data_IF_441808968241
#
_entry.id   IF_441808968241
#
_cell.length_a   1.000
_cell.length_b   1.000
_cell.length_c   1.000
_cell.angle_alpha   90.00
_cell.angle_beta   90.00
_cell.angle_gamma   90.00
#
_symmetry.space_group_name_H-M   'P 1'
#
loop_
_entity.id
_entity.type
_entity.pdbx_description
1 polymer ?
#
# COMPACT_ATOMS: atom_id res chain seq x y z
N UNK A 1 19.00 -3.94 -9.05
CA UNK A 1 18.11 -3.50 -9.94
C UNK A 1 16.76 -2.70 -9.34
N UNK A 2 16.43 -2.65 -8.29
CA UNK A 2 15.48 -1.73 -7.75
C UNK A 2 15.93 -0.24 -8.11
N UNK A 3 16.92 0.07 -7.56
CA UNK A 3 17.81 1.51 -7.81
C UNK A 3 17.84 1.92 -9.21
N UNK A 4 18.11 1.16 -10.67
CA UNK A 4 17.97 0.91 -12.01
C UNK A 4 16.60 1.28 -11.97
N UNK A 5 15.64 0.56 -11.93
CA UNK A 5 14.13 0.68 -12.04
C UNK A 5 13.91 2.53 -11.04
N UNK A 6 13.93 2.73 -10.27
CA UNK A 6 13.54 4.01 -9.72
C UNK A 6 14.18 5.33 -10.95
N UNK A 7 15.10 5.23 -11.20
CA UNK A 7 15.71 5.70 -11.79
C UNK A 7 15.45 5.95 -13.17
N UNK A 8 14.89 5.38 -13.54
CA UNK A 8 14.33 5.01 -15.29
C UNK A 8 12.69 5.53 -14.90
N UNK A 9 12.16 5.18 -14.00
CA UNK A 9 10.41 5.63 -13.52
C UNK A 9 10.72 7.48 -13.56
N UNK A 10 11.44 7.76 -12.45
CA UNK A 10 11.98 9.03 -12.15
C UNK A 10 12.50 10.04 -13.34
N UNK A 11 12.67 9.67 -14.52
CA UNK A 11 13.23 10.55 -15.68
C UNK A 11 12.31 9.95 -16.66
N UNK A 12 11.52 9.29 -16.52
CA UNK A 12 10.60 8.57 -17.92
C UNK A 12 9.17 8.32 -17.23
N UNK A 13 8.73 9.28 -17.17
CA UNK A 13 7.06 9.83 -16.99
C UNK A 13 6.22 8.00 -17.78
N UNK A 14 6.58 8.35 -19.03
CA UNK A 14 6.34 7.59 -19.80
C UNK A 14 6.02 5.98 -19.46
N UNK A 15 7.46 5.64 -18.85
CA UNK A 15 7.88 4.65 -18.72
C UNK A 15 6.79 4.27 -16.93
N UNK A 16 6.84 5.21 -16.57
CA UNK A 16 6.76 5.03 -14.81
C UNK A 16 4.81 4.46 -15.30
N UNK A 17 4.60 5.19 -16.09
CA UNK A 17 2.73 5.58 -16.48
C UNK A 17 2.39 4.05 -17.52
N UNK A 18 2.84 4.33 -18.57
CA UNK A 18 2.31 3.49 -19.44
C UNK A 18 3.30 2.01 -19.57
N UNK A 19 4.17 1.66 -19.01
CA UNK A 19 4.68 0.38 -19.17
C UNK A 19 4.32 -0.02 -17.66
N UNK A 20 5.00 0.43 -16.87
CA UNK A 20 4.53 -0.04 -15.65
C UNK A 20 3.26 -0.07 -14.68
N UNK A 21 2.85 1.05 -14.67
CA UNK A 21 1.11 1.29 -13.87
C UNK A 21 0.47 0.72 -14.46
N UNK A 22 0.06 0.93 -15.74
CA UNK A 22 -1.00 0.55 -16.47
C UNK A 22 -1.03 -0.76 -17.06
N UNK A 23 0.18 -1.44 -17.00
CA UNK A 23 0.37 -2.92 -17.34
C UNK A 23 0.91 -3.34 -16.66
N UNK A 24 1.90 -3.45 -16.35
CA UNK A 24 3.00 -4.46 -14.91
C UNK A 24 2.57 -4.84 -13.62
N UNK A 25 2.16 -3.27 -13.10
CA UNK A 25 1.59 -3.48 -12.29
C UNK A 25 -0.32 -3.82 -11.79
N UNK A 26 -0.42 -3.08 -12.61
CA UNK A 26 -2.24 -3.71 -13.04
C UNK A 26 -2.11 -5.27 -13.19
N UNK A 27 -1.35 -5.82 -13.87
CA UNK A 27 -1.60 -7.21 -13.67
C UNK A 27 -1.25 -7.83 -12.21
N UNK A 28 0.36 -7.42 -11.49
CA UNK A 28 0.82 -7.94 -10.85
C UNK A 28 -0.97 -7.79 -8.96
N UNK A 29 -0.85 -6.44 -9.19
CA UNK A 29 -2.20 -6.16 -8.17
C UNK A 29 -3.27 -6.80 -8.78
N UNK A 30 -3.47 -6.81 -9.57
CA UNK A 30 -4.74 -8.05 -9.99
C UNK A 30 -4.44 -9.51 -9.34
N UNK A 31 -3.21 -9.76 -9.52
CA UNK A 31 -2.52 -11.35 -9.12
C UNK A 31 -2.78 -11.64 -7.94
N UNK A 32 -2.06 -10.14 -6.89
CA UNK A 32 -2.16 -10.09 -5.72
C UNK A 32 -3.47 -10.44 -4.97
N UNK A 33 -4.13 -9.62 -5.54
CA UNK A 33 -6.12 -9.27 -5.02
C UNK A 33 -6.44 -10.42 -5.12
N UNK A 34 -6.67 -11.16 -5.96
CA UNK A 34 -6.67 -12.66 -6.31
C UNK A 34 -6.62 -13.78 -5.01
N UNK A 35 -4.87 -13.39 -4.75
CA UNK A 35 -4.85 -14.53 -3.91
C UNK A 35 -5.55 -14.07 -2.42
N UNK A 36 -5.00 -12.95 -2.22
CA UNK A 36 -5.86 -12.06 -0.93
C UNK A 36 -7.44 -12.49 -0.71
N UNK A 37 -7.82 -12.49 -2.13
CA UNK A 37 -9.28 -12.26 -1.83
C UNK A 37 -10.01 -13.55 -1.58
N UNK A 38 -9.18 -14.50 -1.69
CA UNK A 38 -9.83 -16.00 -1.38
C UNK A 38 -10.28 -16.37 0.19
N UNK A 39 -9.10 -15.79 1.02
CA UNK A 39 -9.02 -16.10 2.47
C UNK A 39 -10.04 -14.50 3.13
N UNK A 40 -11.17 -14.60 3.52
CA UNK A 40 -11.57 -13.48 4.47
C UNK A 40 -10.68 -13.16 6.18
N UNK A 41 -9.22 -12.93 5.73
CA UNK A 41 -8.69 -11.99 7.08
C UNK A 41 -7.67 -11.63 5.78
N UNK A 42 -7.24 -10.31 6.44
CA UNK A 42 -6.03 -9.43 6.01
C UNK A 42 -5.18 -9.89 6.23
N UNK A 43 -4.24 -10.58 4.92
CA UNK A 43 -2.85 -10.98 4.78
C UNK A 43 -1.79 -10.45 5.31
N UNK A 44 -2.10 -8.27 5.47
CA UNK A 44 -1.15 -7.79 5.94
C UNK A 44 -1.41 -7.63 7.31
N UNK A 45 -2.18 -8.06 7.95
CA UNK A 45 -2.07 -8.16 9.66
C UNK A 45 -1.86 -9.36 9.94
N UNK A 46 -1.99 -10.39 9.37
CA UNK A 46 -1.34 -11.67 9.72
C UNK A 46 0.13 -11.71 9.58
N UNK A 47 0.91 -11.03 8.60
CA UNK A 47 2.07 -10.35 8.42
C UNK A 47 2.42 -9.72 9.74
N UNK A 48 1.83 -8.37 10.06
CA UNK A 48 2.21 -7.42 11.26
C UNK A 48 2.22 -8.73 12.57
N UNK A 49 1.37 -9.25 12.64
CA UNK A 49 1.25 -9.48 13.84
C UNK A 49 2.58 -11.36 14.06
N UNK A 50 2.56 -12.13 12.56
CA UNK A 50 3.89 -13.21 12.81
C UNK A 50 5.05 -12.25 12.82
N UNK A 51 5.20 -11.27 11.92
CA UNK A 51 7.10 -11.22 11.51
C UNK A 51 7.68 -10.57 12.88
N UNK A 52 7.13 -10.29 14.22
CA UNK A 52 7.91 -9.96 15.43
C UNK A 52 8.02 -11.44 15.93
N UNK A 53 7.24 -12.19 15.94
CA UNK A 53 7.30 -13.38 16.19
C UNK A 53 8.92 -14.65 15.19
N UNK A 54 8.76 -14.39 14.17
CA UNK A 54 9.34 -14.97 13.38
C UNK A 54 10.93 -13.98 13.33
N UNK A 55 10.99 -13.27 13.26
CA UNK A 55 12.29 -12.00 13.62
C UNK A 55 13.17 -12.46 14.90
N UNK A 56 12.51 -12.50 15.84
CA UNK A 56 12.73 -12.95 17.10
C UNK A 56 13.66 -14.26 16.73
N UNK A 57 12.47 -15.43 16.88
CA UNK A 57 13.31 -16.60 16.54
C UNK A 57 14.57 -17.04 16.03
N UNK A 58 14.37 -15.83 14.22
CA UNK A 58 15.51 -15.89 13.85
C UNK A 58 16.64 -15.70 14.50
N UNK A 59 16.23 -13.92 15.25
CA UNK A 59 17.85 -13.82 16.32
C UNK A 59 17.75 -14.70 16.72
N UNK A 60 17.00 -15.55 17.49
CA UNK A 60 17.67 -16.50 19.04
C UNK A 60 18.39 -17.56 18.07
N UNK A 61 17.85 -18.46 17.44
CA UNK A 61 18.78 -19.30 16.32
C UNK A 61 20.47 -18.41 15.85
N UNK A 62 20.09 -17.40 15.38
CA UNK A 62 21.06 -16.77 14.91
C UNK A 62 22.53 -16.94 16.41
N UNK A 63 21.88 -16.56 17.18
CA UNK A 63 22.90 -15.94 18.54
C UNK A 63 23.20 -17.24 18.60
N UNK A 64 22.05 -17.90 19.15
CA UNK A 64 22.83 -19.28 19.72
C UNK A 64 23.57 -19.87 18.54
N UNK A 65 23.77 -20.61 17.13
CA UNK A 65 24.67 -20.88 16.36
C UNK A 65 26.26 -19.79 16.53
N UNK A 66 26.01 -18.70 16.63
CA UNK A 66 27.50 -17.98 17.25
C UNK A 66 27.99 -18.19 18.16
N UNK A 67 27.25 -18.72 19.05
CA UNK A 67 27.65 -19.24 20.35
C UNK A 67 28.48 -20.95 20.59
N UNK A 68 27.53 -21.33 19.39
CA UNK A 68 28.05 -22.77 19.47
C UNK A 68 29.21 -22.79 18.80
N UNK A 69 28.71 -22.61 17.82
CA UNK A 69 30.13 -22.78 16.89
C UNK A 69 31.36 -21.29 16.53
N UNK A 70 32.30 -22.02 17.94
CA UNK A 70 33.20 -20.90 18.09
C UNK A 70 34.22 -21.21 16.85
N UNK A 71 34.36 -21.81 16.18
CA UNK A 71 35.85 -21.89 15.09
C UNK A 71 35.10 -21.41 14.16
N UNK A 72 33.71 -21.80 13.51
CA UNK A 72 33.54 -21.03 12.27
C UNK A 72 32.65 -19.29 12.90
N UNK A 73 32.93 -18.99 14.03
CA UNK A 73 31.90 -17.55 14.10
C UNK A 73 32.25 -16.09 13.26
N UNK A 74 33.42 -16.13 12.87
CA UNK A 74 33.13 -15.21 11.33
C UNK A 74 32.68 -15.42 10.45
N UNK A 75 32.91 -16.68 9.80
CA UNK A 75 31.89 -17.14 8.50
C UNK A 75 30.65 -17.02 8.78
N UNK A 76 30.14 -17.52 10.23
CA UNK A 76 28.47 -17.39 10.43
C UNK A 76 27.92 -16.07 10.56
N UNK A 77 28.94 -15.01 11.32
CA UNK A 77 28.88 -14.04 11.21
C UNK A 77 28.48 -13.32 9.78
N UNK A 78 29.51 -13.48 9.20
CA UNK A 78 29.52 -13.29 7.52
C UNK A 78 27.74 -13.10 6.83
N UNK A 79 27.80 -14.97 7.10
CA UNK A 79 26.61 -14.88 6.16
C UNK A 79 25.08 -14.67 6.64
N UNK A 80 25.38 -14.59 7.99
CA UNK A 80 24.20 -13.89 9.11
C UNK A 80 24.10 -12.21 8.18
N UNK A 81 25.21 -11.12 8.01
CA UNK A 81 25.29 -9.87 7.57
C UNK A 81 24.71 -9.82 6.08
N UNK A 82 25.17 -11.37 5.22
CA UNK A 82 25.18 -11.47 4.17
C UNK A 82 23.30 -11.90 3.92
N UNK A 83 22.89 -12.66 5.06
CA UNK A 83 21.27 -12.70 4.98
C UNK A 83 20.16 -11.52 5.14
N UNK A 84 20.66 -10.71 6.15
CA UNK A 84 20.29 -9.53 6.02
C UNK A 84 20.48 -8.35 4.59
N UNK A 85 21.57 -8.28 4.33
CA UNK A 85 21.51 -7.80 3.16
C UNK A 85 20.85 -8.41 1.75
N UNK A 86 20.40 -9.49 1.46
CA UNK A 86 19.81 -10.19 0.59
C UNK A 86 18.16 -10.09 1.09
N UNK A 87 18.03 -9.96 2.38
CA UNK A 87 16.53 -9.81 2.86
C UNK A 87 16.19 -8.28 2.37
N UNK A 88 17.30 -7.70 2.68
CA UNK A 88 16.36 -6.04 2.22
C UNK A 88 16.72 -5.80 1.04
N UNK A 89 17.21 -6.42 0.27
CA UNK A 89 17.46 -6.19 -1.12
C UNK A 89 16.39 -7.03 -1.46
N UNK A 90 16.01 -7.97 -1.31
CA UNK A 90 14.75 -8.52 -1.42
C UNK A 90 13.45 -7.50 -1.09
N UNK A 91 13.06 -7.31 -0.17
CA UNK A 91 12.44 -6.24 0.27
C UNK A 91 11.81 -5.14 -0.38
N UNK A 92 13.42 -4.74 -0.44
CA UNK A 92 13.34 -3.40 -1.81
C UNK A 92 13.16 -3.41 -2.57
N UNK A 93 13.66 -4.37 -3.37
CA UNK A 93 12.72 -4.89 -4.74
C UNK A 93 11.10 -5.20 -4.72
N UNK A 94 10.87 -5.92 -3.61
CA UNK A 94 9.39 -6.10 -3.66
C UNK A 94 8.47 -5.00 -3.34
N UNK A 95 9.03 -3.95 -2.58
CA UNK A 95 8.24 -2.39 -2.68
C UNK A 95 8.44 -1.52 -3.33
N UNK A 96 9.52 -1.62 -4.42
CA UNK A 96 9.50 -1.21 -6.14
C UNK A 96 9.08 -1.50 -6.45
N UNK A 97 8.57 -2.70 -6.95
CA UNK A 97 7.66 -3.60 -8.13
C UNK A 97 6.46 -3.46 -7.81
N UNK A 98 5.69 -3.94 -6.53
CA UNK A 98 4.47 -3.72 -6.04
C UNK A 98 3.84 -2.20 -5.34
N UNK A 99 4.59 -1.23 -5.99
CA UNK A 99 3.81 0.35 -5.89
C UNK A 99 5.13 0.89 -5.72
N UNK A 100 6.23 1.33 -5.21
CA UNK A 100 6.92 2.29 -5.00
C UNK A 100 7.32 2.73 -6.24
N UNK A 101 7.25 2.19 -7.62
CA UNK A 101 7.42 3.00 -8.78
C UNK A 101 5.81 3.37 -9.58
N UNK A 102 4.66 3.52 -8.70
CA UNK A 102 3.68 4.05 -9.18
C UNK A 102 4.04 5.78 -8.10
N UNK A 103 4.77 5.86 -8.00
CA UNK A 103 5.19 7.43 -7.39
C UNK A 103 5.43 8.31 -8.29
N UNK A 104 5.90 8.05 -9.37
CA UNK A 104 6.70 8.63 -10.48
C UNK A 104 5.66 8.42 -11.36
N UNK A 105 4.21 8.16 -11.68
CA UNK A 105 3.30 8.16 -12.25
C UNK A 105 2.32 9.55 -12.18
N UNK A 106 0.93 9.74 -13.27
CA UNK A 106 0.61 11.06 -13.55
C UNK A 106 0.03 11.08 -11.85
N UNK A 107 0.20 12.24 -11.70
CA UNK A 107 -1.45 12.61 -10.20
C UNK A 107 -2.86 12.12 -10.72
N UNK A 108 -3.81 12.38 -9.94
CA UNK A 108 -5.45 12.26 -10.26
C UNK A 108 -5.48 13.55 -10.79
N UNK A 109 -4.98 14.73 -11.09
CA UNK A 109 -4.87 15.99 -10.69
C UNK A 109 -4.86 15.90 -12.59
N UNK A 110 -3.80 15.47 -12.61
CA UNK A 110 -3.63 15.55 -14.48
C UNK A 110 -5.04 14.56 -15.10
N UNK A 111 -5.32 13.40 -14.55
CA UNK A 111 -6.61 12.97 -14.95
C UNK A 111 -8.03 14.04 -14.92
N UNK A 112 -8.14 14.44 -14.00
CA UNK A 112 -9.20 14.71 -13.72
C UNK A 112 -9.37 16.75 -14.03
N UNK A 113 -8.52 17.03 -14.97
CA UNK A 113 -8.20 18.44 -15.64
C UNK A 113 -7.86 19.21 -14.20
N UNK A 114 -7.75 19.06 -13.10
CA UNK A 114 -7.51 19.89 -11.99
C UNK A 114 -6.53 20.44 -12.30
N UNK A 115 -6.59 22.10 -12.21
CA UNK A 115 -5.29 22.96 -12.21
C UNK A 115 -4.97 23.05 -10.74
N UNK A 116 -3.99 22.57 -11.24
CA UNK A 116 -2.79 23.06 -8.93
C UNK A 116 -2.16 24.70 -9.33
N UNK A 117 -3.09 25.05 -8.79
CA UNK A 117 -2.51 26.57 -8.50
C UNK A 117 -2.00 26.83 -6.97
N UNK A 118 -1.29 28.04 -6.73
CA UNK A 118 -0.87 28.29 -5.75
C UNK A 118 -2.28 28.56 -4.99
N UNK A 119 -2.48 28.14 -3.43
CA UNK A 119 -3.52 28.41 -2.40
C UNK A 119 -3.15 29.89 -1.24
N UNK A 120 -3.69 30.60 -1.35
CA UNK A 120 -3.55 31.69 -0.29
C UNK A 120 -3.84 30.69 1.20
N UNK A 121 -3.29 31.37 2.35
CA UNK A 121 -4.00 30.62 3.75
C UNK A 121 -4.80 31.07 4.21
N UNK A 122 -5.90 32.02 3.86
CA UNK A 122 -7.16 31.77 4.01
C UNK A 122 -8.09 31.16 2.93
N UNK A 123 -7.60 30.74 1.80
CA UNK A 123 -8.21 29.77 1.05
C UNK A 123 -8.69 28.57 1.66
N UNK A 124 -6.68 28.26 2.19
CA UNK A 124 -7.14 26.59 2.77
C UNK A 124 -7.62 26.67 4.20
N UNK A 125 -7.66 27.86 5.06
CA UNK A 125 -8.20 27.62 6.07
C UNK A 125 -9.84 28.00 6.05
N UNK A 126 -10.73 28.52 4.55
CA UNK A 126 -12.13 28.74 4.42
C UNK A 126 -12.68 27.57 3.86
N UNK A 127 -11.54 26.72 3.12
CA UNK A 127 -11.93 25.51 2.68
C UNK A 127 -11.88 24.08 3.84
N UNK A 128 -10.99 24.06 5.11
CA UNK A 128 -10.47 23.67 6.13
C UNK A 128 -11.80 23.64 6.64
N UNK A 129 -12.58 24.89 6.98
CA UNK A 129 -13.92 24.93 7.87
C UNK A 129 -14.84 24.75 7.36
N UNK A 130 -15.19 25.15 5.71
CA UNK A 130 -16.31 24.46 5.41
C UNK A 130 -16.18 22.62 5.45
N UNK A 131 -14.89 21.84 4.95
CA UNK A 131 -14.81 20.51 4.46
C UNK A 131 -15.17 20.14 6.61
N UNK A 132 -15.05 21.01 7.60
CA UNK A 132 -15.20 20.27 9.09
C UNK A 132 -16.97 20.64 9.06
N UNK A 133 -17.38 21.61 9.03
CA UNK A 133 -19.04 21.75 8.31
C UNK A 133 -19.77 20.57 8.35
N UNK A 134 -19.35 20.51 7.18
CA UNK A 134 -20.05 19.21 6.17
C UNK A 134 -19.35 17.77 6.96
N UNK A 135 -18.46 17.73 7.53
CA UNK A 135 -17.85 16.82 8.62
C UNK A 135 -18.90 16.37 9.37
N UNK A 136 -19.39 17.28 10.28
CA UNK A 136 -20.24 17.69 11.53
C UNK A 136 -21.53 17.26 11.02
N UNK A 137 -22.47 17.82 9.64
CA UNK A 137 -23.39 17.27 9.18
C UNK A 137 -23.74 16.27 8.85
N UNK A 138 -22.40 15.27 7.91
CA UNK A 138 -22.38 14.76 7.86
C UNK A 138 -22.20 13.14 9.18
N UNK A 139 -21.99 13.65 10.01
CA UNK A 139 -21.89 13.30 11.45
C UNK A 139 -23.36 12.90 11.93
N UNK A 140 -24.25 13.99 11.64
CA UNK A 140 -25.73 13.70 12.25
C UNK A 140 -26.36 12.99 11.73
N UNK A 141 -26.26 12.40 10.33
CA UNK A 141 -26.81 11.68 9.34
C UNK A 141 -26.37 9.92 9.33
N UNK A 142 -25.14 9.67 10.21
CA UNK A 142 -25.00 8.29 10.70
C UNK A 142 -26.33 7.94 11.35
N UNK A 143 -26.39 6.63 10.35
CA UNK A 143 -27.74 5.67 11.21
C UNK A 143 -27.61 4.53 12.01
N UNK A 144 -26.25 4.68 12.55
CA UNK A 144 -26.00 3.25 13.35
C UNK A 144 -24.59 3.53 14.05
N UNK A 145 -24.63 3.79 15.46
CA UNK A 145 -23.18 4.04 16.07
C UNK A 145 -22.90 3.09 17.67
N UNK A 146 -22.09 2.95 17.62
CA UNK A 146 -21.87 1.81 19.02
C UNK A 146 -21.69 2.49 20.37
N UNK A 147 -21.46 1.58 21.27
CA UNK A 147 -22.05 2.45 22.63
C UNK A 147 -21.03 3.40 23.02
N UNK A 148 -19.36 3.79 22.16
CA UNK A 148 -18.76 4.67 22.42
C UNK A 148 -18.76 5.90 21.61
N UNK A 149 -20.14 6.08 20.46
CA UNK A 149 -20.30 6.69 19.89
C UNK A 149 -19.49 7.20 18.56
N UNK A 150 -18.92 5.41 18.06
CA UNK A 150 -18.39 4.81 17.03
C UNK A 150 -19.08 4.63 15.79
N UNK A 151 -19.13 4.81 14.28
CA UNK A 151 -19.62 4.47 13.93
C UNK A 151 -19.80 2.70 13.25
N UNK A 152 -20.93 2.24 13.21
CA UNK A 152 -20.87 1.30 13.35
C UNK A 152 -21.96 0.46 11.79
N UNK A 153 -21.20 0.15 11.22
CA UNK A 153 -21.06 -0.17 9.65
C UNK A 153 -21.88 -1.31 9.85
N UNK A 154 -23.33 -0.75 8.76
CA UNK A 154 -24.64 -1.80 8.98
C UNK A 154 -24.74 -2.63 8.06
N UNK A 155 -23.46 -2.85 7.56
CA UNK A 155 -23.34 -4.25 6.53
C UNK A 155 -22.13 -5.15 6.38
N UNK A 156 -21.64 -6.48 6.43
CA UNK A 156 -20.44 -6.99 6.55
C UNK A 156 -19.54 -6.53 5.56
N UNK A 157 -18.00 -6.72 6.36
CA UNK A 157 -17.05 -6.40 5.57
C UNK A 157 -17.25 -7.06 4.06
N UNK A 158 -17.38 -7.98 3.82
CA UNK A 158 -18.08 -8.69 2.26
C UNK A 158 -19.03 -7.90 1.28
N UNK A 159 -20.12 -7.78 1.82
CA UNK A 159 -20.44 -6.63 1.13
C UNK A 159 -20.48 -5.47 0.69
N UNK A 160 -19.36 -4.72 1.67
CA UNK A 160 -18.38 -3.54 1.57
C UNK A 160 -17.53 -3.58 0.60
N UNK A 161 -16.80 -4.93 0.65
CA UNK A 161 -15.87 -4.92 -0.68
C UNK A 161 -16.70 -4.64 -1.97
N UNK A 162 -17.83 -5.59 -2.25
CA UNK A 162 -18.59 -5.46 -3.11
C UNK A 162 -18.80 -4.16 -3.39
N UNK A 163 -19.57 -3.79 -2.68
CA UNK A 163 -19.87 -2.78 -3.15
C UNK A 163 -19.03 -1.58 -3.39
N UNK A 164 -17.69 -1.45 -2.86
CA UNK A 164 -16.66 -0.79 -3.15
C UNK A 164 -16.53 -0.53 -4.99
N UNK A 165 -15.98 -2.12 -4.81
CA UNK A 165 -15.70 -2.48 -6.37
C UNK A 165 -16.98 -2.18 -7.07
N UNK A 166 -18.02 -2.46 -7.32
CA UNK A 166 -18.84 -1.53 -8.04
C UNK A 166 -19.18 -0.06 -8.16
N UNK A 167 -18.25 0.61 -6.98
CA UNK A 167 -17.90 2.55 -7.03
C UNK A 167 -16.87 2.42 -8.40
N UNK A 168 -15.89 1.91 -7.88
CA UNK A 168 -14.86 1.87 -8.70
C UNK A 168 -14.82 1.78 -10.24
N UNK A 169 -15.73 0.55 -10.37
CA UNK A 169 -16.21 -0.17 -11.42
C UNK A 169 -17.10 1.54 -12.41
N UNK A 170 -17.98 1.87 -11.24
CA UNK A 170 -18.33 3.43 -12.25
C UNK A 170 -17.46 4.00 -12.05
N UNK A 171 -16.68 4.43 -11.21
CA UNK A 171 -15.55 5.64 -11.45
C UNK A 171 -14.86 5.67 -12.34
N UNK A 172 -14.39 4.15 -12.90
CA UNK A 172 -13.30 4.15 -14.21
C UNK A 172 -14.41 4.15 -15.75
N UNK A 173 -15.77 4.51 -15.54
CA UNK A 173 -16.07 5.51 -16.69
C UNK A 173 -16.06 6.28 -17.10
N UNK A 174 -15.68 7.33 -16.20
CA UNK A 174 -15.28 9.10 -16.10
C UNK A 174 -13.80 8.77 -16.20
N UNK A 175 -12.83 7.62 -15.31
CA UNK A 175 -11.89 7.90 -14.89
C UNK A 175 -11.15 6.94 -15.29
N UNK A 176 -10.72 6.00 -16.50
CA UNK A 176 -10.49 4.85 -17.30
C UNK A 176 -8.98 4.11 -16.76
N UNK A 177 -8.27 5.06 -15.57
CA UNK A 177 -6.85 4.94 -14.93
C UNK A 177 -7.56 4.01 -14.10
N UNK A 178 -8.36 4.04 -13.45
CA UNK A 178 -9.02 3.45 -12.23
C UNK A 178 -9.64 2.16 -12.40
N UNK A 179 -9.50 2.03 -13.86
CA UNK A 179 -10.13 0.47 -14.22
C UNK A 179 -9.25 -0.81 -13.54
N UNK A 180 -9.70 -1.82 -13.31
CA UNK A 180 -9.86 -3.14 -12.21
C UNK A 180 -10.72 -4.29 -11.72
N UNK A 181 -9.79 -5.23 -11.43
CA UNK A 181 -10.82 -6.33 -10.34
C UNK A 181 -9.83 -5.86 -9.23
N UNK A 182 -10.92 -5.23 -8.13
CA UNK A 182 -10.45 -4.88 -6.54
C UNK A 182 -11.48 -6.19 -5.92
N UNK A 183 -11.00 -7.07 -6.35
CA UNK A 183 -11.39 -8.55 -4.82
C UNK A 183 -11.30 -8.10 -3.21
#
# INVERSE_FOLDING_TARGET
MSILLIVIARKNIFFAEQVYALHIYKWLSQFVSLITGLIPISLAELLILLSPLILVTLIIKFIIRLRKDKQNRKVNAAKGVINVLCSLSVALFSFTLLGGLNYYRYSFGYYSNLEIEKYSVEELYGLTKQLAEQANELRSLVPKVDDNDVFDLSMSNYKLAKEANKAMKNLSKEFPVFGGFYA
#
